data_IF_769385673421
#
_entry.id   IF_769385673421
#
_cell.length_a   1.000
_cell.length_b   1.000
_cell.length_c   1.000
_cell.angle_alpha   90.00
_cell.angle_beta   90.00
_cell.angle_gamma   90.00
#
_symmetry.space_group_name_H-M   'P 1'
#
loop_
_entity.id
_entity.type
_entity.pdbx_description
1 polymer ?
#
# COMPACT_ATOMS: atom_id res chain seq x y z
N UNK A 1 -19.33 -21.89 -5.89
CA UNK A 1 -17.90 -21.87 -5.42
C UNK A 1 -17.68 -20.74 -6.27
N UNK A 2 -17.41 -19.46 -5.67
CA UNK A 2 -16.63 -18.41 -6.03
C UNK A 2 -14.94 -18.44 -6.72
N UNK A 3 -14.99 -18.21 -8.37
CA UNK A 3 -13.20 -18.31 -8.99
C UNK A 3 -12.51 -17.99 -7.95
N UNK A 4 -11.44 -18.64 -7.86
CA UNK A 4 -10.15 -18.25 -7.38
C UNK A 4 -9.55 -17.29 -7.77
N UNK A 5 -8.97 -15.98 -7.16
CA UNK A 5 -8.04 -15.03 -8.09
C UNK A 5 -6.58 -15.91 -8.72
N UNK A 6 -6.47 -15.55 -9.79
CA UNK A 6 -5.38 -15.76 -10.53
C UNK A 6 -4.11 -14.53 -9.79
N UNK A 7 -2.78 -15.10 -10.12
CA UNK A 7 -2.21 -14.19 -9.60
C UNK A 7 -1.71 -12.96 -9.95
N UNK A 8 -2.39 -12.87 -11.24
CA UNK A 8 -2.05 -11.22 -11.77
C UNK A 8 -3.35 -10.51 -11.00
N UNK A 9 -4.56 -10.96 -10.57
CA UNK A 9 -5.74 -10.29 -9.83
C UNK A 9 -5.38 -10.21 -8.62
N UNK A 10 -4.29 -10.72 -7.74
CA UNK A 10 -4.13 -10.65 -6.61
C UNK A 10 -3.11 -9.50 -6.31
N UNK A 11 -1.91 -9.53 -7.48
CA UNK A 11 -0.88 -8.42 -7.07
C UNK A 11 -1.52 -7.41 -7.55
N UNK A 12 -1.93 -6.86 -8.68
CA UNK A 12 -3.14 -5.99 -8.98
C UNK A 12 -3.94 -5.60 -7.68
N UNK A 13 -4.85 -6.13 -7.07
CA UNK A 13 -5.65 -5.98 -6.16
C UNK A 13 -4.56 -5.49 -5.02
N UNK A 14 -3.62 -6.22 -4.27
CA UNK A 14 -2.56 -5.48 -3.53
C UNK A 14 -1.50 -4.12 -3.84
N UNK A 15 -1.55 -4.21 -5.20
CA UNK A 15 -0.90 -2.74 -5.61
C UNK A 15 -1.76 -1.86 -5.27
N UNK A 16 -3.57 -1.74 -5.77
CA UNK A 16 -4.62 -0.90 -5.34
C UNK A 16 -4.68 -0.61 -4.21
N UNK A 17 -5.33 -1.83 -3.06
CA UNK A 17 -5.42 -1.56 -1.60
C UNK A 17 -3.91 -0.99 -1.24
N UNK A 18 -3.01 -0.67 -1.22
CA UNK A 18 -1.91 -0.46 -0.45
C UNK A 18 -1.78 1.11 -0.83
N UNK A 19 -1.87 1.31 -2.40
CA UNK A 19 -1.97 2.58 -2.29
C UNK A 19 -3.14 3.15 -1.67
N UNK A 20 -4.48 3.02 -1.77
CA UNK A 20 -5.54 3.67 -1.10
C UNK A 20 -5.13 3.50 0.39
N UNK A 21 -4.35 2.68 1.02
CA UNK A 21 -4.14 2.80 2.30
C UNK A 21 -3.04 3.31 2.94
N UNK A 22 -2.22 4.01 1.99
CA UNK A 22 -0.59 5.15 1.99
C UNK A 22 -1.54 6.42 1.81
N UNK A 23 -2.55 6.56 0.78
CA UNK A 23 -2.92 7.58 0.71
C UNK A 23 -3.52 8.10 1.83
N UNK A 24 -4.67 6.99 3.00
CA UNK A 24 -5.37 7.27 3.57
C UNK A 24 -4.28 7.52 4.99
N UNK A 25 -3.51 6.82 4.96
CA UNK A 25 -1.90 7.46 6.22
C UNK A 25 -1.56 8.40 6.30
N UNK A 26 -1.31 8.68 4.99
CA UNK A 26 -0.73 10.06 4.45
C UNK A 26 -1.77 11.42 5.14
N UNK A 27 -2.87 11.88 4.98
CA UNK A 27 -4.24 12.17 5.09
C UNK A 27 -4.34 12.38 6.65
N UNK A 28 -4.35 10.97 7.29
CA UNK A 28 -3.80 11.02 9.00
C UNK A 28 -2.81 11.69 9.50
N UNK A 29 -1.92 11.38 9.06
CA UNK A 29 -0.20 12.22 9.94
C UNK A 29 -0.87 13.37 9.37
N UNK A 30 -1.01 13.94 8.32
CA UNK A 30 -1.30 15.58 7.77
C UNK A 30 -2.35 16.23 9.18
N UNK A 31 -3.27 15.67 9.15
CA UNK A 31 -4.58 16.19 10.60
C UNK A 31 -3.86 16.09 12.16
N UNK A 32 -3.24 15.07 12.46
CA UNK A 32 -2.53 15.08 13.20
C UNK A 32 -1.40 15.94 13.28
N UNK A 33 -0.32 15.89 12.41
CA UNK A 33 0.61 17.15 12.60
C UNK A 33 -0.30 18.54 12.54
N UNK A 34 -1.34 18.88 12.29
CA UNK A 34 -2.40 20.53 12.11
C UNK A 34 -2.60 19.84 13.72
N UNK A 35 -3.05 19.53 14.51
CA UNK A 35 -3.54 19.55 15.84
C UNK A 35 -2.69 19.10 16.50
N UNK A 36 -1.17 19.41 16.29
CA UNK A 36 0.17 19.22 17.42
C UNK A 36 0.33 18.05 18.10
N UNK A 37 -0.58 16.85 17.28
CA UNK A 37 -0.55 15.38 17.92
C UNK A 37 0.91 15.04 17.62
N UNK A 38 1.63 14.05 18.46
CA UNK A 38 2.23 13.14 18.18
C UNK A 38 2.68 12.21 16.70
N UNK A 39 3.37 12.58 15.54
CA UNK A 39 3.36 11.80 14.19
C UNK A 39 4.01 10.45 14.37
N UNK A 40 5.21 10.63 15.31
CA UNK A 40 6.92 9.97 14.94
C UNK A 40 5.86 8.31 14.44
N UNK A 41 4.99 7.65 15.33
CA UNK A 41 4.69 5.68 15.42
C UNK A 41 4.10 5.87 14.06
N UNK A 42 3.17 6.91 12.98
CA UNK A 42 2.19 7.33 12.38
C UNK A 42 3.36 7.49 11.30
N UNK A 43 4.47 7.94 11.33
CA UNK A 43 5.35 8.20 10.24
C UNK A 43 6.37 6.91 9.80
N UNK A 44 6.80 6.63 11.12
CA UNK A 44 7.32 4.69 10.79
C UNK A 44 6.35 3.93 10.14
N UNK A 45 5.17 4.16 10.50
CA UNK A 45 3.87 2.92 10.08
C UNK A 45 3.33 2.89 8.41
N UNK A 46 3.73 4.28 8.25
CA UNK A 46 3.63 4.71 6.69
C UNK A 46 4.84 4.48 5.88
N UNK A 47 6.30 4.40 6.84
CA UNK A 47 6.94 3.69 6.15
C UNK A 47 7.37 2.48 5.45
N UNK A 48 6.73 1.40 6.69
CA UNK A 48 6.44 0.35 6.52
C UNK A 48 5.72 -0.06 5.03
N UNK A 49 4.32 0.85 4.90
CA UNK A 49 3.92 0.23 4.48
C UNK A 49 4.00 0.79 2.45
N UNK A 50 5.06 1.63 2.65
CA UNK A 50 5.71 2.23 1.41
C UNK A 50 6.71 1.54 0.79
N UNK A 51 7.28 1.00 2.05
CA UNK A 51 8.30 -0.40 1.45
C UNK A 51 7.43 -1.38 1.04
N UNK A 52 6.48 -2.27 2.00
CA UNK A 52 5.53 -3.23 0.80
C UNK A 52 4.97 -2.78 -0.02
N UNK A 53 4.05 -1.79 -0.30
CA UNK A 53 3.79 -1.47 -1.71
C UNK A 53 5.09 -1.18 -2.70
N UNK A 54 6.08 -1.17 -2.29
CA UNK A 54 7.17 -1.60 -3.41
C UNK A 54 7.28 -2.75 -3.86
N UNK A 55 7.49 -3.33 -2.72
CA UNK A 55 7.31 -5.09 -3.34
C UNK A 55 5.90 -5.07 -3.64
N UNK A 56 4.76 -5.04 -3.73
CA UNK A 56 3.59 -5.17 -4.26
C UNK A 56 3.56 -4.86 -5.95
N UNK A 57 4.22 -3.78 -6.26
CA UNK A 57 4.43 -2.79 -7.46
C UNK A 57 5.59 -3.66 -8.28
N UNK A 58 6.67 -3.64 -7.80
CA UNK A 58 7.81 -5.16 -7.87
C UNK A 58 7.35 -6.63 -8.13
N UNK A 59 6.53 -6.95 -7.41
CA UNK A 59 5.57 -8.33 -7.87
C UNK A 59 4.74 -7.73 -9.06
N UNK A 60 3.86 -7.29 -9.35
CA UNK A 60 2.94 -6.86 -10.62
C UNK A 60 4.22 -6.70 -11.62
N UNK A 61 4.77 -6.33 -11.97
CA UNK A 61 6.00 -5.77 -13.05
C UNK A 61 6.32 -7.13 -13.44
N UNK A 62 7.05 -8.37 -12.26
CA UNK A 62 7.45 -9.42 -13.02
C UNK A 62 6.10 -10.42 -13.64
N UNK A 63 4.92 -10.14 -12.77
CA UNK A 63 4.44 -11.25 -13.48
C UNK A 63 4.20 -10.72 -15.11
N UNK A 64 3.82 -9.28 -15.48
CA UNK A 64 3.70 -8.56 -16.32
C UNK A 64 4.59 -8.13 -17.70
N UNK A 65 5.98 -9.35 -16.70
CA UNK A 65 7.22 -9.18 -17.60
C UNK A 65 7.69 -11.04 -18.48
N UNK A 66 6.46 -11.67 -17.64
CA UNK A 66 6.51 -13.04 -18.01
C UNK A 66 5.10 -13.61 -18.58
N UNK A 67 4.49 -13.21 -19.02
CA UNK A 67 3.40 -12.88 -20.33
C UNK A 67 3.68 -12.93 -21.08
#
# INVERSE_FOLDING_TARGET
MPRRESLMEMAERHVREGAERIARQRALIDSLAERGLPIYDAVVMLQAFEAAQRQHVAHLERLLKSD
#
